data_IF_619430637298
#
_entry.id   IF_619430637298
#
_cell.length_a   1.000
_cell.length_b   1.000
_cell.length_c   1.000
_cell.angle_alpha   90.00
_cell.angle_beta   90.00
_cell.angle_gamma   90.00
#
_symmetry.space_group_name_H-M   'P 1'
#
loop_
_entity.id
_entity.type
_entity.pdbx_description
1 polymer ?
#
# COMPACT_ATOMS: atom_id res chain seq x y z
N UNK A 1 24.31 0.07 16.32
CA UNK A 1 23.20 0.78 16.41
C UNK A 1 22.18 0.07 15.51
N UNK A 2 21.13 -0.56 15.62
CA UNK A 2 20.67 -0.92 14.44
C UNK A 2 19.22 -0.70 14.60
N UNK A 3 19.13 0.41 13.66
CA UNK A 3 17.83 0.79 12.60
C UNK A 3 17.06 -0.70 12.41
N UNK A 4 15.34 -0.25 12.97
CA UNK A 4 15.07 -1.06 12.56
C UNK A 4 14.44 -0.90 11.01
N UNK A 5 14.70 -1.92 10.04
CA UNK A 5 13.78 -1.86 8.94
C UNK A 5 11.91 -1.48 8.90
N UNK A 6 12.05 -0.49 7.87
CA UNK A 6 10.78 -0.03 7.81
C UNK A 6 10.10 -1.25 7.25
N UNK A 7 8.88 -1.40 7.56
CA UNK A 7 8.04 -2.54 7.09
C UNK A 7 6.62 -1.78 6.15
N UNK A 8 7.01 -2.99 5.00
CA UNK A 8 5.93 -2.09 3.67
C UNK A 8 4.72 -3.42 4.18
N UNK A 9 3.81 -3.15 3.81
CA UNK A 9 2.66 -4.24 3.90
C UNK A 9 2.00 -4.06 2.00
N UNK A 10 2.13 -5.39 1.60
CA UNK A 10 1.33 -4.57 0.48
C UNK A 10 0.06 -5.74 0.42
N UNK A 11 -0.85 -5.33 0.48
CA UNK A 11 -2.46 -5.70 0.55
C UNK A 11 -2.85 -5.79 -1.10
N UNK A 12 -2.74 -7.22 -1.31
CA UNK A 12 -2.64 -7.70 -2.98
C UNK A 12 -3.39 -9.38 -2.82
N UNK A 13 -4.19 -9.35 -3.96
CA UNK A 13 -4.86 -10.58 -3.97
C UNK A 13 -4.08 -11.62 -5.01
N UNK A 14 -3.15 -11.30 -5.36
CA UNK A 14 -2.50 -11.83 -6.63
C UNK A 14 -1.06 -12.08 -6.10
N UNK A 15 -0.69 -13.57 -5.66
CA UNK A 15 0.00 -14.08 -4.83
C UNK A 15 1.74 -13.27 -5.47
N UNK A 16 1.73 -13.30 -7.24
CA UNK A 16 2.98 -13.39 -7.45
C UNK A 16 3.10 -11.73 -7.90
N UNK A 17 2.06 -10.98 -7.50
CA UNK A 17 2.61 -9.34 -7.15
C UNK A 17 3.01 -9.15 -6.17
N UNK A 18 2.46 -9.74 -5.13
CA UNK A 18 3.09 -9.72 -3.43
C UNK A 18 4.93 -10.19 -3.27
N UNK A 19 5.10 -11.05 -4.55
CA UNK A 19 6.40 -11.49 -4.67
C UNK A 19 7.38 -10.77 -5.36
N UNK A 20 6.41 -10.35 -6.59
CA UNK A 20 7.47 -9.09 -7.08
C UNK A 20 7.72 -7.69 -6.39
N UNK A 21 6.72 -7.57 -5.65
CA UNK A 21 7.28 -6.06 -4.86
C UNK A 21 7.80 -6.54 -3.82
N UNK A 22 7.90 -7.76 -2.84
CA UNK A 22 8.96 -7.80 -1.89
C UNK A 22 10.52 -7.80 -2.80
N UNK A 23 10.90 -8.60 -3.44
CA UNK A 23 11.72 -8.53 -4.56
C UNK A 23 12.27 -7.54 -4.56
N UNK A 24 11.44 -6.12 -5.41
CA UNK A 24 12.19 -5.11 -5.50
C UNK A 24 12.32 -4.31 -4.36
N UNK A 25 11.68 -4.26 -3.35
CA UNK A 25 11.62 -3.44 -2.28
C UNK A 25 12.38 -4.62 -0.99
N UNK A 26 12.71 -5.24 -0.76
CA UNK A 26 13.25 -6.18 -0.19
C UNK A 26 14.69 -6.05 -0.83
N UNK A 27 15.04 -5.58 -1.87
CA UNK A 27 16.67 -5.52 -2.03
C UNK A 27 17.25 -3.56 -2.11
N UNK A 28 16.18 -2.58 -0.88
CA UNK A 28 16.37 -1.51 -0.88
C UNK A 28 16.86 -1.50 0.69
N UNK A 29 16.26 -2.62 1.55
CA UNK A 29 16.26 -3.24 2.88
C UNK A 29 15.54 -3.04 3.79
N UNK A 30 14.04 -2.88 2.76
CA UNK A 30 12.60 -2.79 3.30
C UNK A 30 12.62 -4.39 3.70
N UNK A 31 11.46 -4.30 5.10
CA UNK A 31 11.06 -5.42 5.17
C UNK A 31 9.28 -6.05 4.64
N UNK A 32 9.12 -6.66 3.53
CA UNK A 32 7.80 -6.64 3.15
C UNK A 32 6.99 -7.43 3.55
N UNK A 33 5.74 -7.26 4.05
CA UNK A 33 4.54 -8.58 4.37
C UNK A 33 3.64 -8.80 3.39
N UNK A 34 3.20 -9.19 3.14
CA UNK A 34 2.12 -9.59 2.18
C UNK A 34 0.89 -9.87 2.72
N UNK A 35 -0.35 -9.36 2.32
CA UNK A 35 -1.93 -9.93 2.81
C UNK A 35 -2.23 -10.17 1.83
N UNK A 36 -3.28 -11.82 1.66
CA UNK A 36 -3.59 -11.90 0.31
C UNK A 36 -5.36 -11.37 0.56
N UNK A 37 -5.38 -10.05 0.30
CA UNK A 37 -6.93 -9.73 -0.03
C UNK A 37 -7.07 -8.59 1.09
N UNK A 38 -8.67 -7.93 1.22
CA UNK A 38 -8.83 -6.83 2.08
C UNK A 38 -8.81 -7.18 3.28
N UNK A 39 -9.26 -8.40 3.92
CA UNK A 39 -10.13 -8.92 4.87
C UNK A 39 -8.48 -8.98 5.80
N UNK A 40 -7.65 -9.86 5.30
CA UNK A 40 -6.60 -9.86 5.61
C UNK A 40 -5.90 -8.39 6.02
N UNK A 41 -5.92 -7.49 4.80
CA UNK A 41 -4.75 -6.92 5.21
C UNK A 41 -5.16 -6.07 6.11
N UNK A 42 -6.50 -5.68 6.38
CA UNK A 42 -6.99 -4.58 7.14
C UNK A 42 -6.31 -5.22 8.78
N UNK A 43 -6.70 -6.62 9.34
CA UNK A 43 -6.07 -6.84 10.02
C UNK A 43 -4.56 -6.87 10.81
N UNK A 44 -3.53 -7.27 9.03
CA UNK A 44 -2.58 -6.90 9.45
C UNK A 44 -2.09 -5.50 9.56
N UNK A 45 -2.96 -4.76 9.22
CA UNK A 45 -2.90 -3.25 9.13
C UNK A 45 -2.76 -2.81 10.92
N UNK A 46 -3.64 -3.37 11.31
CA UNK A 46 -4.04 -3.51 12.87
C UNK A 46 -3.12 -4.42 13.61
N UNK A 47 -2.89 -4.73 13.05
CA UNK A 47 -1.51 -5.84 14.21
C UNK A 47 -0.46 -5.59 14.49
N UNK A 48 0.08 -5.29 12.75
CA UNK A 48 1.75 -5.49 12.58
C UNK A 48 1.83 -3.46 12.25
N UNK A 49 0.84 -2.86 12.44
CA UNK A 49 1.43 -1.58 12.25
C UNK A 49 2.30 -1.18 11.24
N UNK A 50 1.90 -1.45 10.08
CA UNK A 50 3.49 -1.25 9.57
C UNK A 50 3.82 0.30 8.84
N UNK A 51 4.90 0.63 8.35
CA UNK A 51 5.19 1.67 8.31
C UNK A 51 4.46 2.52 6.82
N UNK A 52 4.05 1.64 6.16
CA UNK A 52 3.43 2.17 4.48
C UNK A 52 2.62 0.87 4.04
N UNK A 53 1.72 1.69 3.43
CA UNK A 53 0.91 0.22 2.72
C UNK A 53 0.58 0.54 1.31
N UNK A 54 0.85 -0.73 0.76
CA UNK A 54 0.53 -0.42 -0.65
C UNK A 54 -0.78 -1.75 -1.14
N UNK A 55 -1.04 -0.74 -1.58
CA UNK A 55 -2.64 -1.09 -1.37
C UNK A 55 -3.58 -1.03 -2.98
N UNK A 56 -4.36 -2.38 -3.39
CA UNK A 56 -4.51 -2.77 -4.38
C UNK A 56 -5.97 -2.46 -4.29
N UNK A 57 -7.08 -1.57 -5.06
CA UNK A 57 -8.35 -1.44 -5.10
C UNK A 57 -8.99 -2.64 -5.39
N UNK A 58 -8.65 -3.37 -6.26
CA UNK A 58 -9.41 -4.28 -6.90
C UNK A 58 -9.16 -5.86 -6.48
N UNK A 59 -9.71 -6.31 -5.38
CA UNK A 59 -9.69 -7.45 -4.78
C UNK A 59 -11.33 -7.87 -4.55
N UNK A 60 -11.11 -9.40 -4.32
CA UNK A 60 -12.53 -9.72 -4.68
C UNK A 60 -13.17 -10.15 -3.08
N UNK A 61 -12.58 -9.93 -1.97
CA UNK A 61 -13.11 -9.98 -0.88
C UNK A 61 -13.68 -8.95 -0.11
N UNK A 62 -13.24 -7.71 -0.31
CA UNK A 62 -13.02 -6.29 0.20
C UNK A 62 -12.11 -5.57 -0.68
N UNK A 63 -13.31 -4.59 -1.57
CA UNK A 63 -13.01 -3.49 -1.55
C UNK A 63 -11.67 -3.13 -0.90
N UNK A 64 -10.16 -2.28 -1.79
CA UNK A 64 -9.37 -1.78 -1.38
C UNK A 64 -9.52 -0.23 -0.84
N UNK A 65 -10.55 0.25 -1.06
CA UNK A 65 -11.27 1.72 -0.56
C UNK A 65 -12.05 1.58 0.64
N UNK A 66 -12.96 0.21 1.02
CA UNK A 66 -12.68 -0.27 2.12
C UNK A 66 -12.07 -0.12 3.11
N UNK A 67 -11.13 -0.96 2.41
CA UNK A 67 -9.79 -1.04 3.53
C UNK A 67 -9.37 0.22 3.62
N UNK A 68 -9.25 1.46 2.89
CA UNK A 68 -8.31 2.47 3.02
C UNK A 68 -9.65 3.59 4.39
N UNK A 69 -10.77 3.47 3.91
CA UNK A 69 -11.72 3.76 4.61
C UNK A 69 -11.59 3.22 5.95
N UNK A 70 -11.25 2.50 6.29
CA UNK A 70 -11.57 1.49 7.74
C UNK A 70 -10.26 1.98 8.28
N UNK A 71 -9.14 1.89 8.10
CA UNK A 71 -7.79 2.20 8.28
C UNK A 71 -7.73 4.05 8.77
N UNK A 72 -8.24 4.85 8.06
CA UNK A 72 -8.72 6.11 7.80
C UNK A 72 -9.59 6.25 9.72
N UNK A 73 -10.67 5.85 9.15
CA UNK A 73 -11.11 5.91 10.42
C UNK A 73 -10.70 5.24 11.79
N UNK A 74 -9.61 4.68 12.31
CA UNK A 74 -9.41 3.86 13.18
C UNK A 74 -8.04 5.21 13.87
N UNK A 75 -8.06 5.57 14.91
CA UNK A 75 -7.33 6.46 15.24
C UNK A 75 -5.50 5.73 15.54
N UNK A 76 -5.21 4.68 15.49
CA UNK A 76 -4.29 4.18 15.50
C UNK A 76 -3.37 3.68 14.25
N UNK A 77 -4.49 3.64 13.04
CA UNK A 77 -3.93 3.37 11.63
C UNK A 77 -3.84 4.44 11.07
N UNK A 78 -4.80 5.59 11.55
CA UNK A 78 -5.19 6.57 10.05
C UNK A 78 -4.10 7.26 9.76
N UNK A 79 -2.83 7.43 10.62
CA UNK A 79 -1.57 7.88 10.35
C UNK A 79 -0.40 7.43 9.56
N UNK A 80 -1.05 6.17 8.74
CA UNK A 80 -0.46 5.49 8.56
C UNK A 80 -0.26 6.00 6.90
N UNK A 81 0.94 6.12 5.72
CA UNK A 81 0.66 6.15 4.92
C UNK A 81 0.19 5.09 3.61
N UNK A 82 -0.51 5.79 2.73
CA UNK A 82 -1.24 4.65 1.64
C UNK A 82 -0.80 4.85 0.52
N UNK A 83 -0.20 3.82 -0.72
CA UNK A 83 0.09 3.73 -1.73
C UNK A 83 -0.79 3.29 -2.44
N UNK A 84 -1.33 3.85 -3.38
CA UNK A 84 -2.42 2.42 -3.70
C UNK A 84 -2.05 2.09 -5.17
N UNK A 85 -1.97 1.17 -5.69
CA UNK A 85 -1.63 0.10 -6.66
C UNK A 85 -2.43 -0.28 -7.56
N UNK A 86 -2.95 -0.22 -8.28
CA UNK A 86 -4.01 -0.86 -9.12
C UNK A 86 -3.75 -0.99 -10.78
N UNK A 87 -4.54 -1.68 -11.48
CA UNK A 87 -4.39 -1.82 -13.11
C UNK A 87 -5.29 -0.94 -13.39
N UNK A 88 -6.27 -0.22 -12.89
CA UNK A 88 -7.42 1.32 -13.52
C UNK A 88 -7.34 2.09 -13.16
N UNK A 89 -6.20 2.69 -13.63
CA UNK A 89 -5.63 4.09 -13.25
C UNK A 89 -6.99 5.39 -13.56
N UNK A 90 -7.68 4.97 -14.58
CA UNK A 90 -8.66 5.75 -15.26
C UNK A 90 -9.87 5.83 -14.14
N UNK A 91 -9.90 4.77 -13.28
CA UNK A 91 -10.96 4.45 -12.39
C UNK A 91 -10.60 5.57 -10.82
N UNK A 92 -9.14 5.19 -11.01
CA UNK A 92 -8.30 5.69 -9.44
C UNK A 92 -8.77 7.43 -10.10
N UNK A 93 -8.35 8.22 -11.25
CA UNK A 93 -8.85 9.47 -11.60
C UNK A 93 -9.62 9.94 -11.53
N UNK A 94 -10.76 9.14 -11.33
CA UNK A 94 -12.39 9.52 -11.35
C UNK A 94 -12.81 9.38 -9.75
N UNK A 95 -12.14 8.53 -9.28
CA UNK A 95 -12.27 8.64 -7.42
C UNK A 95 -11.54 9.67 -7.00
N UNK A 96 -10.44 10.02 -6.81
CA UNK A 96 -9.37 10.86 -6.76
C UNK A 96 -10.43 11.98 -7.32
N UNK A 97 -10.84 12.30 -8.53
CA UNK A 97 -11.40 13.37 -8.69
C UNK A 97 -12.70 13.90 -7.92
N UNK A 98 -12.91 13.18 -7.12
CA UNK A 98 -14.03 13.37 -6.29
C UNK A 98 -13.43 13.51 -5.13
N UNK A 99 -12.27 13.87 -4.82
CA UNK A 99 -11.00 14.00 -3.56
C UNK A 99 -11.98 13.51 -2.36
N UNK A 100 -12.22 12.16 -2.81
CA UNK A 100 -13.03 11.24 -1.49
C UNK A 100 -11.84 10.51 -0.78
N UNK A 101 -10.69 10.38 -1.01
CA UNK A 101 -9.64 9.95 -0.94
C UNK A 101 -8.19 10.62 -1.07
N UNK A 102 -7.69 10.70 0.32
CA UNK A 102 -6.41 11.47 0.08
C UNK A 102 -5.49 10.79 0.28
N UNK A 103 -5.30 9.52 -0.34
CA UNK A 103 -3.95 8.73 -0.75
C UNK A 103 -2.40 9.54 -0.50
N UNK A 104 -1.36 8.73 -0.21
CA UNK A 104 -0.03 9.32 -0.17
C UNK A 104 0.81 9.36 -1.76
N UNK A 105 -0.59 8.57 -2.73
CA UNK A 105 0.43 8.51 -4.07
C UNK A 105 -0.34 7.17 -4.78
N UNK A 106 -0.05 6.72 -6.18
CA UNK A 106 -0.89 6.07 -6.47
C UNK A 106 -0.23 5.64 -8.12
N UNK A 107 -0.09 4.10 -8.16
CA UNK A 107 0.49 3.61 -9.16
C UNK A 107 0.01 2.65 -9.89
N UNK A 108 -0.49 3.21 -11.22
CA UNK A 108 -0.79 1.91 -12.08
C UNK A 108 -0.15 0.97 -12.30
N UNK A 109 -0.37 -0.33 -12.59
CA UNK A 109 0.01 -0.90 -13.39
C UNK A 109 -0.15 -1.59 -14.77
N UNK A 110 0.72 -2.08 -15.21
CA UNK A 110 1.90 -2.46 -14.99
C UNK A 110 2.79 -1.01 -14.67
N UNK A 111 4.14 -1.43 -13.77
CA UNK A 111 5.04 -0.26 -13.34
C UNK A 111 6.36 -1.21 -13.24
N UNK A 112 6.98 0.22 -13.40
CA UNK A 112 8.27 -0.66 -13.60
C UNK A 112 8.92 -0.89 -12.01
N UNK A 113 9.99 -1.67 -11.16
CA UNK A 113 10.83 -1.27 -10.48
C UNK A 113 11.03 0.08 -9.83
N UNK A 114 11.62 0.85 -10.68
CA UNK A 114 11.89 2.48 -10.71
C UNK A 114 10.53 3.35 -10.23
N UNK A 115 9.63 2.84 -10.95
CA UNK A 115 7.87 3.62 -10.45
C UNK A 115 7.68 3.55 -8.77
N UNK A 116 7.77 1.95 -8.45
CA UNK A 116 7.47 1.53 -7.28
C UNK A 116 8.24 2.16 -6.15
N UNK A 117 9.90 2.03 -6.45
CA UNK A 117 10.68 2.57 -5.64
C UNK A 117 10.33 3.92 -5.39
N UNK A 118 10.50 4.74 -6.58
CA UNK A 118 10.39 6.35 -6.29
C UNK A 118 9.23 6.43 -5.65
N UNK A 119 8.26 5.87 -5.55
CA UNK A 119 7.02 6.07 -4.55
C UNK A 119 6.58 5.68 -3.56
N UNK A 120 7.58 4.58 -3.54
CA UNK A 120 8.16 4.46 -1.70
C UNK A 120 8.76 5.32 -1.15
N UNK A 121 9.85 5.56 -1.50
CA UNK A 121 10.73 6.62 -1.17
C UNK A 121 10.31 7.79 -0.91
N UNK A 122 9.45 8.57 -1.83
CA UNK A 122 9.32 9.97 -1.47
C UNK A 122 8.37 9.80 -0.52
N UNK A 123 7.16 8.73 -0.49
CA UNK A 123 6.26 8.75 0.47
C UNK A 123 6.76 8.90 1.90
N UNK A 124 7.85 7.89 2.18
CA UNK A 124 8.20 7.90 3.06
C UNK A 124 9.58 8.99 3.66
N UNK A 125 9.53 9.60 2.68
CA UNK A 125 10.24 11.23 3.12
C UNK A 125 9.27 11.93 3.43
N UNK A 126 8.02 12.18 2.91
CA UNK A 126 7.45 13.38 3.48
C UNK A 126 6.53 12.72 4.78
N UNK A 127 6.49 11.84 5.22
CA UNK A 127 6.36 11.25 6.76
C UNK A 127 7.63 11.58 7.53
N UNK A 128 8.47 11.93 6.89
CA UNK A 128 9.68 11.48 8.03
C UNK A 128 9.48 12.88 9.16
#
# INVERSE_FOLDING_TARGET
MNAKLKCILCVEDEPEMIDLMRLILGRRGFEVKGAAGGIEGLRMIREEMPDLVLLDLMMPDMDGWEVYQQMKADEKTKGIPVIVVTAKAQSIDKVLGLHIAKVDDYIAKPFSPQDLMNSVEKVLRSKA
#
